data_IF_827124435410
#
_entry.id   IF_827124435410
#
_cell.length_a   1.000
_cell.length_b   1.000
_cell.length_c   1.000
_cell.angle_alpha   90.00
_cell.angle_beta   90.00
_cell.angle_gamma   90.00
#
_symmetry.space_group_name_H-M   'P 1'
#
loop_
_entity.id
_entity.type
_entity.pdbx_description
1 polymer ?
#
# COMPACT_ATOMS: atom_id res chain seq x y z
N UNK A 1 -16.69 11.32 16.05
CA UNK A 1 -16.52 10.80 14.81
C UNK A 1 -16.33 9.34 14.44
N UNK A 2 -17.02 8.57 14.23
CA UNK A 2 -16.55 7.24 14.03
C UNK A 2 -15.50 7.06 13.42
N UNK A 3 -14.48 6.50 13.58
CA UNK A 3 -13.34 5.93 12.85
C UNK A 3 -13.51 5.22 12.27
N UNK A 4 -13.94 5.47 10.76
CA UNK A 4 -14.22 4.28 9.87
C UNK A 4 -13.30 3.35 9.86
N UNK A 5 -13.00 2.27 9.97
CA UNK A 5 -11.95 1.04 9.37
C UNK A 5 -12.07 0.71 8.33
N UNK A 6 -11.67 1.48 7.17
CA UNK A 6 -11.62 1.51 6.04
C UNK A 6 -11.15 0.13 5.40
N UNK A 7 -11.95 -0.76 5.22
CA UNK A 7 -11.22 -2.13 4.65
C UNK A 7 -10.66 -2.08 3.81
N UNK A 8 -8.69 -2.44 3.96
CA UNK A 8 -7.99 -2.57 3.10
C UNK A 8 -7.74 -3.80 2.87
N UNK A 9 -8.06 -4.28 1.52
CA UNK A 9 -8.46 -5.92 1.49
C UNK A 9 -6.86 -6.03 0.62
N UNK A 10 -6.12 -5.47 0.42
CA UNK A 10 -4.71 -6.34 0.58
C UNK A 10 -3.82 -6.35 1.70
N UNK A 11 -4.40 -5.46 2.66
CA UNK A 11 -4.00 -5.82 4.33
C UNK A 11 -4.71 -7.38 4.61
N UNK A 12 -5.95 -7.66 4.59
CA UNK A 12 -7.12 -8.48 4.73
C UNK A 12 -6.58 -9.62 4.04
N UNK A 13 -6.02 -9.90 3.17
CA UNK A 13 -5.26 -11.26 2.02
C UNK A 13 -4.12 -11.19 2.54
N UNK A 14 -3.29 -10.24 2.88
CA UNK A 14 -2.03 -10.64 3.80
C UNK A 14 -2.13 -11.40 5.25
N UNK A 15 -2.86 -10.70 5.65
CA UNK A 15 -3.27 -11.69 7.25
C UNK A 15 -3.98 -12.85 6.72
N UNK A 16 -4.99 -12.96 6.18
CA UNK A 16 -5.78 -14.35 5.91
C UNK A 16 -4.55 -15.49 5.03
N UNK A 17 -3.49 -14.89 4.11
CA UNK A 17 -2.29 -15.84 4.01
C UNK A 17 -1.70 -16.34 5.41
N UNK A 18 -1.25 -15.60 6.44
CA UNK A 18 -0.80 -15.91 7.52
C UNK A 18 -1.56 -17.08 8.38
N UNK A 19 -2.88 -17.21 8.46
CA UNK A 19 -4.27 -17.42 9.44
C UNK A 19 -4.30 -18.61 8.02
N UNK A 20 -3.93 -18.84 7.26
CA UNK A 20 -3.98 -20.46 6.37
C UNK A 20 -2.91 -21.17 6.56
N UNK A 21 -1.87 -20.25 6.15
CA UNK A 21 -0.57 -21.15 6.68
C UNK A 21 -0.65 -21.37 8.18
N UNK A 22 -0.74 -20.86 9.45
CA UNK A 22 -0.99 -20.98 10.63
C UNK A 22 -2.13 -22.43 11.13
N UNK A 23 -3.35 -22.66 10.21
CA UNK A 23 -4.00 -23.41 10.40
C UNK A 23 -3.65 -24.27 9.82
N UNK A 24 -2.98 -24.61 8.44
CA UNK A 24 -2.60 -26.14 7.54
C UNK A 24 -1.42 -26.39 8.81
N UNK A 25 -0.62 -25.50 9.23
CA UNK A 25 0.51 -25.78 10.10
C UNK A 25 -0.05 -26.80 11.51
N UNK A 26 -1.30 -26.20 12.28
CA UNK A 26 -1.85 -26.85 13.25
C UNK A 26 -2.09 -28.21 13.08
N UNK A 27 -3.13 -28.35 11.73
CA UNK A 27 -3.49 -29.88 11.31
C UNK A 27 -2.23 -30.47 10.54
N UNK A 28 -1.44 -29.95 10.25
CA UNK A 28 -0.24 -31.14 9.90
C UNK A 28 0.74 -31.57 11.16
N UNK A 29 0.35 -30.67 12.24
CA UNK A 29 1.11 -30.66 13.56
C UNK A 29 -0.24 -32.24 14.03
N UNK A 30 -1.40 -31.65 14.07
CA UNK A 30 -2.51 -33.01 14.77
C UNK A 30 -2.17 -34.24 14.11
N UNK A 31 -2.00 -34.22 12.95
CA UNK A 31 -1.85 -35.38 11.81
C UNK A 31 -0.53 -36.28 11.90
N UNK A 32 0.37 -35.39 13.11
CA UNK A 32 1.68 -35.96 13.52
C UNK A 32 2.44 -36.23 12.48
N UNK A 33 2.39 -34.99 10.98
CA UNK A 33 3.44 -34.84 9.96
C UNK A 33 4.41 -33.62 10.28
N UNK A 34 4.04 -33.23 11.15
CA UNK A 34 5.32 -31.64 11.87
C UNK A 34 4.93 -32.03 13.47
N UNK A 35 6.44 -31.35 13.71
CA UNK A 35 6.17 -31.21 15.27
C UNK A 35 5.97 -30.37 15.81
N UNK A 36 5.09 -30.19 16.67
CA UNK A 36 3.82 -28.85 17.48
C UNK A 36 5.26 -27.94 18.42
N UNK A 37 4.40 -26.73 18.70
CA UNK A 37 5.15 -26.04 19.79
C UNK A 37 6.12 -24.89 19.48
N UNK A 38 6.10 -25.07 17.58
CA UNK A 38 7.67 -24.26 17.21
C UNK A 38 6.97 -22.87 16.78
N UNK A 39 7.25 -21.86 17.34
CA UNK A 39 6.49 -20.37 16.96
C UNK A 39 7.78 -19.95 16.14
N UNK A 40 7.29 -20.07 14.58
CA UNK A 40 7.65 -19.18 13.78
C UNK A 40 7.25 -18.11 13.20
N UNK A 41 8.13 -17.47 13.04
CA UNK A 41 7.94 -16.10 12.37
C UNK A 41 8.20 -15.58 11.01
N UNK A 42 6.78 -16.07 10.52
CA UNK A 42 6.59 -16.00 9.28
C UNK A 42 6.51 -14.59 8.61
N UNK A 43 6.78 -14.22 7.43
CA UNK A 43 6.68 -12.99 6.72
C UNK A 43 5.93 -13.15 5.50
N UNK A 44 4.89 -12.08 4.96
CA UNK A 44 4.82 -12.07 3.99
C UNK A 44 4.57 -11.42 3.39
N UNK A 45 4.84 -11.28 1.64
CA UNK A 45 5.13 -10.38 1.06
C UNK A 45 4.40 -10.53 -0.56
N UNK A 46 4.60 -9.13 -1.14
CA UNK A 46 4.02 -9.09 -2.33
C UNK A 46 5.42 -9.60 -2.93
N UNK A 47 5.20 -10.76 -4.18
CA UNK A 47 6.73 -10.52 -5.01
C UNK A 47 6.61 -9.69 -5.94
N UNK A 48 8.03 -9.55 -6.43
CA UNK A 48 8.14 -8.50 -7.25
C UNK A 48 7.77 -8.71 -8.66
N UNK A 49 7.75 -10.15 -9.08
CA UNK A 49 7.54 -10.82 -10.50
C UNK A 49 5.99 -11.54 -10.31
N UNK A 50 5.21 -11.27 -10.57
CA UNK A 50 3.78 -11.47 -10.65
C UNK A 50 3.42 -12.94 -11.36
N UNK A 51 4.75 -13.51 -11.69
CA UNK A 51 4.63 -15.15 -12.01
C UNK A 51 5.08 -15.71 -11.02
N UNK A 52 5.29 -15.60 -9.28
CA UNK A 52 5.61 -16.30 -8.08
C UNK A 52 3.80 -16.08 -7.52
N UNK A 53 3.18 -15.91 -8.47
CA UNK A 53 2.25 -15.03 -7.55
C UNK A 53 1.09 -13.92 -7.06
N UNK A 54 0.56 -13.84 -6.15
CA UNK A 54 0.27 -12.52 -5.47
C UNK A 54 0.67 -12.09 -4.31
N UNK A 55 0.55 -13.50 -3.39
CA UNK A 55 1.46 -12.98 -2.02
C UNK A 55 2.47 -14.51 -1.91
N UNK A 56 3.27 -14.40 -0.62
CA UNK A 56 4.44 -15.40 -1.12
C UNK A 56 4.77 -15.29 0.34
N UNK A 57 4.70 -16.48 0.91
CA UNK A 57 4.72 -16.54 2.69
C UNK A 57 6.14 -17.57 2.63
N UNK A 58 7.41 -16.89 3.67
CA UNK A 58 8.59 -17.66 3.99
C UNK A 58 8.36 -18.32 5.22
N UNK A 59 7.13 -18.90 5.55
CA UNK A 59 7.04 -19.94 6.72
C UNK A 59 8.13 -20.92 7.24
N UNK A 60 7.68 -21.93 5.90
CA UNK A 60 8.57 -22.84 5.79
C UNK A 60 10.08 -23.01 6.11
N UNK A 61 10.42 -22.09 5.52
CA UNK A 61 11.88 -21.26 5.52
C UNK A 61 12.49 -21.10 7.26
N UNK A 62 11.33 -20.30 7.30
CA UNK A 62 11.88 -19.59 8.87
C UNK A 62 11.12 -20.52 9.82
N UNK A 63 10.47 -21.49 9.82
CA UNK A 63 10.15 -22.77 11.14
C UNK A 63 11.67 -24.13 10.71
N UNK A 64 12.18 -23.83 9.48
CA UNK A 64 12.90 -24.73 9.32
C UNK A 64 13.97 -25.61 10.08
N UNK A 65 14.74 -24.38 10.87
CA UNK A 65 15.58 -24.85 11.98
C UNK A 65 14.85 -25.00 13.41
N UNK A 66 13.43 -24.78 13.45
CA UNK A 66 12.66 -25.01 14.44
C UNK A 66 11.95 -26.60 14.76
N UNK A 67 11.05 -27.01 13.68
CA UNK A 67 10.91 -28.46 13.14
C UNK A 67 12.21 -29.22 12.46
N UNK A 68 13.55 -29.24 12.95
CA UNK A 68 14.41 -29.95 12.18
C UNK A 68 14.17 -30.54 10.93
N UNK A 69 13.30 -30.26 9.83
CA UNK A 69 13.06 -30.64 8.75
C UNK A 69 13.80 -29.44 7.69
N UNK A 70 13.76 -30.27 6.34
CA UNK A 70 14.05 -29.67 5.51
C UNK A 70 12.64 -28.61 4.68
N UNK A 71 13.06 -27.23 4.32
CA UNK A 71 11.58 -26.27 4.32
C UNK A 71 11.25 -26.73 3.21
N UNK A 72 11.29 -27.37 1.84
CA UNK A 72 10.72 -27.93 1.35
C UNK A 72 9.19 -29.44 1.56
N UNK A 73 10.06 -29.87 2.64
CA UNK A 73 9.10 -30.67 3.12
C UNK A 73 8.59 -30.10 4.42
N UNK A 74 8.56 -29.21 4.84
CA UNK A 74 7.90 -28.54 5.79
C UNK A 74 6.10 -27.62 4.67
N UNK A 75 6.86 -27.51 3.79
CA UNK A 75 6.01 -26.16 2.63
C UNK A 75 5.16 -27.50 2.02
N UNK A 76 5.53 -28.71 1.81
CA UNK A 76 4.64 -30.09 1.21
C UNK A 76 3.65 -30.37 2.20
N UNK A 77 4.30 -30.73 3.35
CA UNK A 77 3.10 -30.83 5.17
C UNK A 77 2.12 -29.31 4.96
N UNK A 78 2.45 -28.54 4.76
CA UNK A 78 1.48 -27.55 5.07
C UNK A 78 0.39 -27.10 3.45
N UNK A 79 1.03 -27.63 2.51
CA UNK A 79 0.27 -27.44 1.24
C UNK A 79 -0.82 -28.85 1.43
N UNK A 80 -0.09 -30.02 1.83
CA UNK A 80 -1.18 -30.99 1.39
C UNK A 80 -2.06 -31.40 2.96
N UNK A 81 -1.82 -30.54 3.83
CA UNK A 81 -3.61 -29.90 5.08
C UNK A 81 -3.83 -28.53 4.45
N UNK A 82 -3.39 -27.26 3.40
CA UNK A 82 -3.93 -25.83 3.26
C UNK A 82 -5.74 -26.22 2.88
N UNK A 83 -6.37 -25.53 3.50
CA UNK A 83 -7.77 -25.48 3.40
C UNK A 83 -7.94 -24.15 2.42
N UNK A 84 -8.61 -24.06 1.40
CA UNK A 84 -8.55 -22.60 0.72
C UNK A 84 -10.10 -22.60 0.45
N UNK A 85 -11.00 -23.14 0.99
CA UNK A 85 -12.69 -23.01 1.05
C UNK A 85 -12.84 -21.68 1.56
N UNK A 86 -13.87 -21.05 0.88
CA UNK A 86 -14.53 -19.50 1.26
C UNK A 86 -13.18 -18.63 1.41
N UNK A 87 -12.01 -19.13 1.03
CA UNK A 87 -10.79 -18.23 1.52
C UNK A 87 -10.78 -17.34 -0.13
N UNK A 88 -10.04 -16.41 -0.04
CA UNK A 88 -9.76 -15.01 -1.17
C UNK A 88 -8.75 -15.98 -1.94
N UNK A 89 -8.34 -16.93 -2.12
CA UNK A 89 -6.81 -17.51 -2.60
C UNK A 89 -7.97 -19.01 -3.61
N UNK A 90 -7.27 -19.08 -4.56
CA UNK A 90 -7.51 -20.28 -5.56
C UNK A 90 -6.62 -20.97 -5.67
N UNK A 91 -5.55 -20.90 -5.27
CA UNK A 91 -4.25 -21.88 -5.31
C UNK A 91 -3.58 -21.24 -4.31
N UNK A 92 -2.58 -22.42 -4.07
CA UNK A 92 -1.23 -22.38 -3.12
C UNK A 92 -0.01 -23.26 -3.94
N UNK A 93 0.94 -22.50 -4.20
CA UNK A 93 2.01 -23.58 -4.93
C UNK A 93 3.39 -23.46 -4.01
N UNK A 94 4.45 -24.43 -4.17
CA UNK A 94 5.85 -24.46 -3.63
C UNK A 94 6.11 -23.83 -4.87
N UNK A 95 7.33 -22.66 -4.19
CA UNK A 95 8.52 -22.21 -5.02
C UNK A 95 9.92 -22.37 -4.23
N UNK A 96 10.94 -22.52 -5.24
CA UNK A 96 12.21 -22.57 -4.97
C UNK A 96 12.53 -23.03 -3.92
N UNK A 97 13.21 -22.58 -2.65
CA UNK A 97 13.46 -23.29 -1.47
C UNK A 97 12.48 -23.65 -0.55
N UNK A 98 11.12 -23.37 -0.25
CA UNK A 98 10.14 -24.02 0.50
C UNK A 98 9.01 -22.40 0.39
N UNK A 99 9.25 -21.47 -0.16
CA UNK A 99 8.08 -20.40 -0.44
C UNK A 99 6.85 -21.30 -0.38
N UNK A 100 5.73 -20.53 -0.07
CA UNK A 100 4.45 -20.77 -0.22
C UNK A 100 3.77 -19.34 -1.23
N UNK A 101 3.50 -19.70 -2.26
CA UNK A 101 3.08 -18.65 -3.30
C UNK A 101 1.36 -18.83 -3.45
N UNK A 102 0.68 -17.93 -3.37
CA UNK A 102 -0.42 -18.00 -3.22
C UNK A 102 -1.15 -17.10 -4.37
N UNK A 103 -1.88 -17.46 -5.10
CA UNK A 103 -2.98 -16.95 -6.11
C UNK A 103 -4.26 -16.17 -5.65
N UNK A 104 -4.74 -14.88 -6.20
CA UNK A 104 -6.01 -14.36 -5.48
C UNK A 104 -6.68 -14.96 -6.13
N UNK A 105 -8.46 -15.55 -5.73
CA UNK A 105 -9.20 -15.94 -6.49
C UNK A 105 -10.39 -14.95 -6.58
N UNK A 106 -11.32 -15.25 -7.75
CA UNK A 106 -12.53 -14.59 -8.15
C UNK A 106 -13.11 -14.13 -7.18
N UNK A 107 -13.50 -14.60 -6.05
CA UNK A 107 -13.86 -14.03 -4.75
C UNK A 107 -12.96 -12.67 -4.07
N UNK A 108 -11.98 -12.46 -3.98
CA UNK A 108 -11.07 -11.48 -3.90
C UNK A 108 -11.64 -10.36 -4.41
N UNK A 109 -11.62 -10.63 -5.84
CA UNK A 109 -11.80 -9.49 -7.50
C UNK A 109 -13.37 -9.36 -6.79
N UNK A 110 -14.23 -10.36 -6.74
CA UNK A 110 -15.89 -9.70 -6.59
C UNK A 110 -16.15 -8.61 -5.20
N UNK A 111 -15.26 -9.55 -4.11
CA UNK A 111 -14.91 -8.23 -3.00
C UNK A 111 -14.86 -6.83 -3.17
N UNK A 112 -13.71 -6.65 -3.47
CA UNK A 112 -12.89 -5.24 -3.97
C UNK A 112 -14.11 -4.94 -4.83
N UNK A 113 -15.10 -5.49 -5.34
CA UNK A 113 -15.73 -4.48 -6.48
C UNK A 113 -16.54 -4.11 -6.01
N UNK A 114 -17.55 -4.76 -4.89
CA UNK A 114 -18.45 -4.67 -4.03
C UNK A 114 -18.03 -3.96 -3.12
N UNK A 115 -16.65 -3.65 -2.36
CA UNK A 115 -16.48 -2.68 -1.58
C UNK A 115 -16.14 -1.18 -2.17
N UNK A 116 -15.92 -1.16 -3.15
CA UNK A 116 -15.86 0.22 -4.54
C UNK A 116 -16.89 0.82 -4.48
N UNK A 117 -17.89 -0.05 -4.79
CA UNK A 117 -19.56 -0.20 -4.73
C UNK A 117 -20.41 0.50 -3.41
N UNK A 118 -19.54 0.13 -2.94
CA UNK A 118 -20.17 0.38 -1.64
C UNK A 118 -19.75 1.51 -0.67
N UNK A 119 -18.71 1.24 -0.64
CA UNK A 119 -18.01 3.18 -0.29
C UNK A 119 -18.14 4.28 -2.04
N UNK A 120 -17.70 3.91 -3.25
CA UNK A 120 -18.83 4.76 -4.03
C UNK A 120 -17.38 6.46 -3.98
N UNK A 121 -17.46 6.96 -3.98
CA UNK A 121 -16.67 8.28 -4.14
C UNK A 121 -15.72 8.50 -3.34
N UNK A 122 -15.94 7.45 -1.67
CA UNK A 122 -14.66 7.90 -0.91
C UNK A 122 -13.80 6.42 -0.85
N UNK A 123 -14.08 5.81 -1.98
CA UNK A 123 -13.29 4.41 -1.87
C UNK A 123 -11.55 5.09 -2.76
N UNK A 124 -10.84 4.57 -1.28
CA UNK A 124 -9.39 4.45 -1.24
C UNK A 124 -8.94 5.59 -0.73
N UNK A 125 -10.00 6.57 0.42
CA UNK A 125 -9.46 7.47 1.43
C UNK A 125 -9.05 6.53 2.43
N UNK A 126 -8.18 7.09 3.06
CA UNK A 126 -7.32 6.36 4.43
C UNK A 126 -7.42 7.27 5.55
N UNK A 127 -7.16 6.88 7.05
CA UNK A 127 -6.84 7.89 8.16
C UNK A 127 -5.40 8.12 8.37
N UNK A 128 -4.32 7.57 7.56
CA UNK A 128 -2.87 7.41 7.93
C UNK A 128 -2.19 8.74 8.93
N UNK A 129 -2.60 9.67 8.03
CA UNK A 129 -2.81 11.28 8.83
C UNK A 129 -2.74 11.54 10.13
N UNK A 130 -4.10 10.82 10.45
CA UNK A 130 -4.87 11.09 11.88
C UNK A 130 -4.64 12.82 12.09
N UNK A 131 -5.09 13.41 11.52
CA UNK A 131 -5.62 14.47 11.49
C UNK A 131 -4.29 15.50 11.69
N UNK A 132 -3.34 14.90 11.84
CA UNK A 132 -1.99 15.80 11.31
C UNK A 132 -1.42 16.50 10.62
N UNK A 133 -1.69 17.50 10.90
CA UNK A 133 -1.07 19.41 10.39
C UNK A 133 0.12 19.05 9.25
N UNK A 134 0.05 19.57 8.16
CA UNK A 134 0.48 19.45 7.03
C UNK A 134 0.33 20.63 6.59
N UNK A 135 1.45 21.75 5.89
CA UNK A 135 1.43 22.83 4.85
C UNK A 135 2.08 22.23 3.56
N UNK A 136 1.04 22.29 2.81
CA UNK A 136 2.08 22.39 1.70
C UNK A 136 2.26 23.81 0.22
N UNK A 137 3.46 24.25 0.14
CA UNK A 137 3.70 25.75 -0.51
C UNK A 137 4.20 25.30 -1.47
N UNK A 138 3.51 25.26 -2.99
CA UNK A 138 3.57 25.86 -4.32
C UNK A 138 2.77 27.12 -4.83
N UNK A 139 3.33 27.15 -6.10
CA UNK A 139 3.07 28.45 -6.77
C UNK A 139 4.15 29.29 -6.26
N UNK A 140 4.39 29.48 -5.93
CA UNK A 140 5.48 30.60 -4.85
C UNK A 140 5.79 31.58 -5.71
N UNK A 141 6.19 32.00 -6.93
CA UNK A 141 6.43 32.44 -7.76
C UNK A 141 6.27 34.07 -7.79
N UNK A 142 7.73 34.70 -8.15
CA UNK A 142 7.95 36.18 -8.00
C UNK A 142 7.04 36.66 -9.32
N UNK A 143 6.37 37.96 -8.92
CA UNK A 143 5.26 38.36 -10.12
C UNK A 143 5.99 39.25 -11.43
N UNK A 144 7.29 38.75 -11.74
CA UNK A 144 7.78 39.56 -12.37
C UNK A 144 7.59 39.24 -13.81
N UNK A 145 6.65 38.24 -14.38
CA UNK A 145 5.87 37.75 -15.68
C UNK A 145 4.64 37.10 -15.68
N UNK A 146 4.74 36.93 -16.91
CA UNK A 146 3.43 35.37 -16.84
C UNK A 146 4.28 34.12 -16.54
N UNK A 147 3.61 33.33 -16.27
CA UNK A 147 3.77 32.12 -15.35
C UNK A 147 4.27 31.23 -16.49
N UNK A 148 5.44 30.67 -16.48
CA UNK A 148 5.83 29.48 -17.22
C UNK A 148 5.89 28.52 -17.00
N UNK A 149 5.71 27.26 -17.89
CA UNK A 149 5.50 26.08 -17.07
C UNK A 149 6.04 24.61 -16.51
N UNK A 150 7.05 25.83 -15.90
CA UNK A 150 8.23 24.92 -14.88
C UNK A 150 6.68 25.44 -13.55
N UNK A 151 6.46 26.75 -13.74
CA UNK A 151 5.32 26.85 -12.57
C UNK A 151 4.32 26.26 -12.52
N UNK A 152 3.69 26.18 -13.79
CA UNK A 152 2.41 25.13 -13.84
C UNK A 152 2.42 23.33 -13.61
N UNK A 153 3.49 23.36 -13.70
CA UNK A 153 3.72 21.70 -13.48
C UNK A 153 4.58 21.70 -12.05
N UNK A 154 4.97 23.09 -10.97
CA UNK A 154 5.01 22.99 -9.60
C UNK A 154 3.65 23.16 -9.12
N UNK A 155 2.72 23.85 -9.85
CA UNK A 155 1.28 23.80 -9.08
C UNK A 155 0.40 22.39 -9.33
N UNK A 156 0.45 21.87 -10.91
CA UNK A 156 -0.34 21.05 -10.63
C UNK A 156 0.36 19.94 -9.55
N UNK A 157 1.57 19.50 -9.63
CA UNK A 157 2.23 18.72 -8.44
C UNK A 157 1.94 18.96 -6.91
N UNK A 158 2.04 20.33 -6.91
CA UNK A 158 1.38 20.94 -5.33
C UNK A 158 0.36 20.54 -4.82
N UNK A 159 -0.83 20.85 -5.85
CA UNK A 159 -2.39 20.84 -5.66
C UNK A 159 -2.42 18.69 -5.62
N UNK A 160 -1.96 18.11 -6.07
CA UNK A 160 -1.93 17.08 -6.36
C UNK A 160 -1.65 15.93 -4.91
N UNK A 161 0.18 16.91 -4.73
CA UNK A 161 0.36 16.05 -3.30
C UNK A 161 -0.97 16.75 -1.85
N UNK A 162 -1.18 17.79 -2.04
CA UNK A 162 -2.11 18.45 -1.00
C UNK A 162 -3.21 17.92 -0.76
N UNK A 163 -3.84 17.32 -2.28
CA UNK A 163 -5.05 16.29 -2.42
C UNK A 163 -4.66 14.84 -1.99
N UNK A 164 -3.90 14.38 -2.18
CA UNK A 164 -3.54 12.89 -1.53
C UNK A 164 -3.13 12.78 -0.15
N UNK A 165 -2.43 13.80 0.39
CA UNK A 165 -2.63 14.24 1.85
C UNK A 165 -3.85 14.55 2.55
N UNK A 166 -5.03 15.15 2.29
CA UNK A 166 -5.89 15.32 2.64
C UNK A 166 -6.56 14.29 2.25
N UNK A 167 -6.95 12.96 1.22
CA UNK A 167 -7.51 11.97 1.10
C UNK A 167 -6.78 10.85 1.91
N UNK A 168 -5.78 11.01 2.66
CA UNK A 168 -4.40 10.13 3.59
C UNK A 168 -5.32 10.70 5.02
N UNK A 169 -5.74 11.58 5.41
CA UNK A 169 -6.53 12.03 6.39
C UNK A 169 -5.68 12.97 7.63
N UNK A 170 -4.91 13.49 6.53
CA UNK A 170 -4.22 14.90 6.66
C UNK A 170 -5.10 16.34 7.13
N UNK A 171 -4.65 17.28 7.97
CA UNK A 171 -5.20 18.21 7.97
C UNK A 171 -4.58 19.38 7.28
N UNK A 172 -4.57 19.86 6.12
CA UNK A 172 -3.67 19.99 5.11
C UNK A 172 -3.79 21.77 4.68
N UNK A 173 -2.96 22.47 5.31
CA UNK A 173 -3.31 23.74 4.62
C UNK A 173 -2.35 24.03 3.22
N UNK A 174 -3.04 24.83 2.14
CA UNK A 174 -2.07 25.06 0.86
C UNK A 174 -1.77 26.69 1.47
N UNK A 175 -0.65 26.95 0.80
CA UNK A 175 0.07 27.93 1.35
C UNK A 175 1.06 28.40 -0.25
N UNK A 176 0.33 29.63 -0.41
CA UNK A 176 0.77 30.51 -1.59
C UNK A 176 1.76 31.91 -0.95
N UNK A 177 3.02 31.83 -0.94
CA UNK A 177 3.76 32.69 -0.44
C UNK A 177 3.82 34.40 -1.75
N UNK A 178 3.44 35.12 -1.36
CA UNK A 178 3.37 36.32 -2.14
C UNK A 178 4.79 37.46 -1.78
N UNK A 179 5.49 37.18 -2.63
CA UNK A 179 6.53 38.12 -2.90
C UNK A 179 6.06 39.46 -3.72
N UNK A 180 5.78 40.28 -2.94
CA UNK A 180 5.34 41.90 -3.59
C UNK A 180 6.14 42.88 -3.48
N UNK A 181 7.65 42.72 -2.61
CA UNK A 181 8.52 43.46 -2.85
C UNK A 181 10.05 43.54 -2.87
N UNK A 182 10.65 44.21 -3.81
CA UNK A 182 12.17 44.01 -4.01
C UNK A 182 12.45 44.79 -4.99
N UNK A 183 13.42 45.08 -5.88
CA UNK A 183 14.29 45.10 -7.12
C UNK A 183 13.80 44.46 -8.33
N UNK A 184 13.57 43.22 -8.47
CA UNK A 184 12.92 42.79 -9.30
C UNK A 184 11.37 43.21 -9.87
N UNK A 185 10.64 43.40 -8.69
CA UNK A 185 9.28 44.18 -9.23
C UNK A 185 9.60 45.43 -10.03
N UNK A 186 10.16 46.53 -8.90
CA UNK A 186 10.24 47.62 -9.34
C UNK A 186 10.83 47.63 -10.85
N UNK A 187 12.08 46.69 -11.43
CA UNK A 187 12.81 46.88 -12.79
C UNK A 187 11.15 45.97 -13.85
N UNK A 188 10.49 45.50 -13.40
CA UNK A 188 9.30 44.95 -14.30
C UNK A 188 7.96 46.05 -14.16
N UNK A 189 8.21 46.61 -13.25
CA UNK A 189 6.80 48.34 -13.28
C UNK A 189 7.35 48.88 -14.37
N UNK A 190 9.10 49.63 -14.23
CA UNK A 190 9.68 50.00 -15.38
C UNK A 190 9.37 49.51 -17.03
N UNK A 191 9.64 48.44 -16.71
CA UNK A 191 9.66 47.50 -18.15
C UNK A 191 8.19 47.63 -18.38
N UNK A 192 7.74 47.57 -18.22
CA UNK A 192 5.95 47.74 -18.56
C UNK A 192 5.41 49.29 -19.02
N UNK A 193 5.91 50.53 -18.39
CA UNK A 193 5.65 51.46 -18.56
C UNK A 193 6.43 52.18 -19.40
N UNK A 194 7.51 51.51 -20.19
CA UNK A 194 8.47 51.49 -21.33
C UNK A 194 7.39 51.11 -22.41
N UNK A 195 6.93 50.24 -22.71
CA UNK A 195 5.92 48.93 -23.94
C UNK A 195 4.64 50.19 -23.82
N UNK A 196 4.40 51.11 -22.71
CA UNK A 196 3.14 51.60 -23.28
C UNK A 196 3.11 53.17 -23.28
N UNK A 197 4.13 53.84 -23.26
CA UNK A 197 4.59 54.90 -24.09
C UNK A 197 5.00 55.05 -25.42
#
# INVERSE_FOLDING_TARGET
>A
GVIREMSNMIQAARAQVAELTQAAYERAVAAGVLTGGAEVKATVEIPKDTAHGDYASSFAMAGAKALHMAPRAIAQAIVDHMDLTDSLFASVEIAGPGFLNFRLGAKWYGDVLAEIEAEGPLYGQSDEGRGQKVMVEFVSANPTGPMHMGNARGGALGDCLAAVLDWSGYDVTREFYINDAGNQLQRSEEHTSELQS
#
